data_IF_658581650128
#
_entry.id   IF_658581650128
#
_cell.length_a   1.000
_cell.length_b   1.000
_cell.length_c   1.000
_cell.angle_alpha   90.00
_cell.angle_beta   90.00
_cell.angle_gamma   90.00
#
_symmetry.space_group_name_H-M   'P 1'
#
loop_
_entity.id
_entity.type
_entity.pdbx_description
1 polymer ?
#
# COMPACT_ATOMS: atom_id res chain seq x y z
N UNK A 1 -9.37 12.59 19.93
CA UNK A 1 -8.42 11.62 19.21
C UNK A 1 -8.33 12.23 18.03
N UNK A 2 -6.78 12.61 17.39
CA UNK A 2 -6.43 12.85 16.43
C UNK A 2 -5.68 11.79 15.31
N UNK A 3 -6.93 11.30 14.25
CA UNK A 3 -7.07 10.74 13.67
C UNK A 3 -5.89 10.54 12.99
N UNK A 4 -4.94 11.66 12.01
CA UNK A 4 -4.15 12.38 11.61
C UNK A 4 -2.99 11.63 12.23
N UNK A 5 -2.03 12.18 13.43
CA UNK A 5 -1.15 11.71 14.72
C UNK A 5 -1.63 10.20 15.03
N UNK A 6 -2.82 9.55 14.82
CA UNK A 6 -2.84 7.72 14.90
C UNK A 6 -2.31 7.65 13.26
N UNK A 7 -2.45 8.16 12.69
CA UNK A 7 -2.33 7.18 10.98
C UNK A 7 -0.87 7.63 10.65
N UNK A 8 -0.11 8.18 11.16
CA UNK A 8 1.47 8.82 11.15
C UNK A 8 1.92 7.63 12.22
N UNK A 9 1.46 7.53 13.41
CA UNK A 9 2.31 6.66 14.17
C UNK A 9 2.38 4.90 13.38
N UNK A 10 1.02 4.71 13.04
CA UNK A 10 0.65 3.50 12.54
C UNK A 10 1.71 3.33 11.48
N UNK A 11 1.62 4.31 11.02
CA UNK A 11 2.82 3.62 9.45
C UNK A 11 4.39 3.85 10.04
N UNK A 12 4.50 4.94 10.96
CA UNK A 12 5.93 4.16 11.53
C UNK A 12 6.20 3.07 11.99
N UNK A 13 5.09 2.45 12.82
CA UNK A 13 5.12 1.08 13.16
C UNK A 13 5.30 -0.23 12.21
N UNK A 14 4.67 0.35 11.04
CA UNK A 14 4.56 -0.40 9.90
C UNK A 14 5.86 -0.40 9.15
N UNK A 15 6.69 0.94 9.38
CA UNK A 15 7.91 0.68 8.41
C UNK A 15 9.37 0.21 9.30
N UNK A 16 8.71 0.27 10.55
CA UNK A 16 9.77 -0.68 11.62
C UNK A 16 9.44 -2.03 12.18
N UNK A 17 8.51 -2.61 11.38
CA UNK A 17 8.40 -4.42 11.62
C UNK A 17 9.15 -4.99 10.74
N UNK A 18 9.69 -5.57 10.67
CA UNK A 18 10.26 -6.89 9.62
C UNK A 18 9.48 -8.50 10.49
N UNK A 19 8.55 -8.16 11.23
CA UNK A 19 7.77 -9.45 11.27
C UNK A 19 6.85 -10.25 10.50
N UNK A 20 6.77 -10.81 9.79
CA UNK A 20 5.92 -11.42 8.68
C UNK A 20 4.49 -11.71 9.05
N UNK A 21 4.30 -12.07 10.64
CA UNK A 21 3.32 -12.35 11.37
C UNK A 21 2.02 -11.55 11.82
N UNK A 22 2.68 -10.50 11.91
CA UNK A 22 2.42 -8.77 12.29
C UNK A 22 1.74 -8.40 10.84
N UNK A 23 2.56 -8.08 10.51
CA UNK A 23 1.98 -7.62 8.57
C UNK A 23 0.82 -8.25 8.42
N UNK A 24 0.63 -9.84 7.86
CA UNK A 24 -0.08 -10.69 7.78
C UNK A 24 -1.47 -10.21 8.40
N UNK A 25 -1.41 -10.06 9.96
CA UNK A 25 -2.49 -9.82 10.69
C UNK A 25 -3.11 -8.64 10.67
N UNK A 26 -2.39 -7.72 10.26
CA UNK A 26 -2.74 -6.17 9.93
C UNK A 26 -3.54 -6.53 8.94
N UNK A 27 -3.32 -7.36 7.73
CA UNK A 27 -3.03 -7.10 5.90
C UNK A 27 -4.47 -7.81 6.72
N UNK A 28 -5.35 -8.64 7.11
CA UNK A 28 -5.98 -9.62 7.42
C UNK A 28 -7.35 -8.63 8.01
N UNK A 29 -6.82 -7.97 8.71
CA UNK A 29 -8.06 -6.91 9.71
C UNK A 29 -8.29 -5.58 8.28
N UNK A 30 -7.23 -4.99 7.66
CA UNK A 30 -7.95 -4.08 6.61
C UNK A 30 -8.98 -4.61 5.66
N UNK A 31 -8.66 -6.09 5.71
CA UNK A 31 -9.45 -6.98 4.40
C UNK A 31 -10.92 -7.39 5.07
N UNK A 32 -10.75 -7.83 6.17
CA UNK A 32 -11.98 -8.14 6.92
C UNK A 32 -13.15 -6.71 7.10
N UNK A 33 -12.70 -5.43 7.65
CA UNK A 33 -13.18 -4.52 7.21
C UNK A 33 -13.94 -3.49 5.98
N UNK A 34 -13.75 -4.52 4.92
CA UNK A 34 -13.98 -3.99 3.50
C UNK A 34 -13.52 -2.39 3.45
N UNK A 35 -12.19 -2.59 3.89
CA UNK A 35 -11.59 -0.78 3.59
C UNK A 35 -11.11 -1.66 1.98
N UNK A 36 -12.45 -1.19 1.17
CA UNK A 36 -11.59 -2.12 -0.13
C UNK A 36 -10.88 -0.85 -0.58
N UNK A 37 -9.33 -1.51 -0.49
CA UNK A 37 -8.37 -0.84 -1.41
C UNK A 37 -9.03 -1.06 -3.27
N UNK A 38 -9.64 -2.40 -3.15
CA UNK A 38 -10.42 -2.95 -4.39
C UNK A 38 -11.35 -1.98 -5.01
N UNK A 39 -12.09 -1.26 -4.26
CA UNK A 39 -12.79 -0.48 -5.16
C UNK A 39 -12.47 1.45 -5.31
N UNK A 40 -10.95 1.61 -4.49
CA UNK A 40 -10.01 2.52 -5.23
C UNK A 40 -9.49 2.64 -6.44
N UNK A 41 -9.46 1.20 -7.22
CA UNK A 41 -8.35 1.02 -8.37
C UNK A 41 -8.88 -0.07 -9.24
N UNK A 42 -9.13 0.20 -10.84
CA UNK A 42 -9.71 -0.49 -11.78
C UNK A 42 -8.42 -1.92 -11.71
N UNK A 43 -9.02 -3.21 -12.14
CA UNK A 43 -8.30 -3.69 -12.29
C UNK A 43 -6.87 -4.13 -13.59
N UNK A 44 -7.44 -2.89 -14.86
CA UNK A 44 -6.26 -2.42 -14.94
C UNK A 44 -5.20 -2.07 -13.97
N UNK A 45 -5.76 -0.79 -13.27
CA UNK A 45 -4.69 -0.04 -12.43
C UNK A 45 -4.30 -1.01 -11.51
N UNK A 46 -4.43 -2.31 -11.26
CA UNK A 46 -4.03 -3.04 -9.77
C UNK A 46 -2.62 -3.92 -10.51
N UNK A 47 -3.43 -4.06 -12.13
CA UNK A 47 -2.10 -4.77 -12.79
C UNK A 47 -0.54 -3.74 -12.95
N UNK A 48 -0.75 -2.40 -13.09
CA UNK A 48 0.19 -1.39 -12.86
C UNK A 48 1.04 -1.53 -11.03
N UNK A 49 0.02 -1.43 -10.48
CA UNK A 49 0.55 -1.62 -8.96
C UNK A 49 1.70 -3.23 -8.83
N UNK A 50 0.81 -3.91 -9.56
CA UNK A 50 1.23 -5.54 -9.47
C UNK A 50 3.10 -5.38 -10.04
N UNK A 51 2.82 -4.75 -11.44
CA UNK A 51 4.21 -4.92 -12.46
C UNK A 51 4.81 -3.94 -11.67
N UNK A 52 4.77 -3.11 -11.00
CA UNK A 52 5.71 -1.62 -10.27
C UNK A 52 6.37 -2.41 -8.71
N UNK A 53 5.47 -3.52 -8.22
CA UNK A 53 5.78 -4.22 -7.07
C UNK A 53 6.87 -5.35 -7.28
N UNK A 54 6.85 -6.08 -8.56
CA UNK A 54 7.72 -6.87 -9.57
C UNK A 54 8.93 -5.89 -9.72
N UNK A 55 9.16 -4.85 -10.29
CA UNK A 55 10.11 -4.20 -10.99
C UNK A 55 10.74 -3.67 -9.13
N UNK A 56 10.36 -3.03 -8.44
CA UNK A 56 10.41 -2.98 -6.96
C UNK A 56 11.35 -4.03 -6.16
N UNK A 57 10.99 -5.37 -5.90
CA UNK A 57 11.50 -6.54 -5.56
C UNK A 57 12.65 -7.07 -6.65
N UNK A 58 12.48 -6.61 -8.53
CA UNK A 58 13.68 -7.02 -8.80
C UNK A 58 14.80 -6.18 -8.79
N UNK A 59 15.04 -4.95 -7.94
CA UNK A 59 15.74 -4.01 -7.70
C UNK A 59 15.93 -2.95 -9.05
N UNK A 60 14.40 -3.25 -9.66
CA UNK A 60 14.62 -2.80 -11.29
C UNK A 60 13.65 -1.14 -11.61
N UNK A 61 13.11 -1.21 -9.99
CA UNK A 61 11.87 -0.32 -9.68
C UNK A 61 12.04 1.26 -9.45
N UNK A 62 11.59 2.25 -9.82
CA UNK A 62 11.70 3.90 -9.37
C UNK A 62 10.68 4.07 -7.47
N UNK A 63 11.40 4.13 -6.66
CA UNK A 63 10.61 4.49 -5.20
C UNK A 63 9.48 5.95 -5.51
N UNK A 64 8.11 5.77 -5.33
CA UNK A 64 6.96 6.32 -5.39
C UNK A 64 6.25 6.93 -4.04
N UNK A 65 6.34 8.09 -3.99
CA UNK A 65 5.26 7.85 -2.21
C UNK A 65 3.57 7.60 -3.15
N UNK A 66 2.78 6.91 -1.72
CA UNK A 66 2.16 6.89 -2.27
C UNK A 66 0.95 8.01 -3.35
N UNK A 67 1.40 9.09 -3.14
CA UNK A 67 0.81 10.28 -3.64
C UNK A 67 0.92 10.20 -5.12
N UNK A 68 2.53 10.03 -5.17
CA UNK A 68 2.91 9.71 -6.68
C UNK A 68 2.11 8.70 -7.14
N UNK A 69 2.05 7.38 -6.70
CA UNK A 69 1.46 6.43 -7.44
C UNK A 69 0.52 6.65 -7.59
N UNK A 70 -0.90 6.66 -6.35
CA UNK A 70 -2.00 7.40 -7.61
C UNK A 70 -1.85 8.00 -8.66
N UNK A 71 -1.61 9.40 -8.41
CA UNK A 71 -1.27 10.19 -9.95
C UNK A 71 -0.94 9.64 -11.05
N UNK A 72 0.19 8.86 -11.21
CA UNK A 72 0.83 7.58 -12.19
C UNK A 72 -0.42 6.91 -12.95
N UNK A 73 -1.08 6.15 -11.76
CA UNK A 73 -2.39 4.94 -12.09
C UNK A 73 -3.40 6.22 -12.62
N UNK A 74 -3.80 7.06 -12.16
CA UNK A 74 -4.83 7.76 -13.16
C UNK A 74 -4.74 8.85 -13.75
N UNK A 75 -3.41 9.08 -14.47
CA UNK A 75 -3.17 9.63 -15.83
C UNK A 75 -2.99 8.30 -16.71
N UNK A 76 -2.78 7.28 -16.61
CA UNK A 76 -2.53 5.94 -17.33
C UNK A 76 -4.33 5.57 -17.72
#
# INVERSE_FOLDING_TARGET
>A
MDIQAEKLELMELLLQTDSKSILEKLRNVFKSEKIEIESLLTDEQWAIVAEERMQYLLGEGENYSWDEAKKIIRSK
#
